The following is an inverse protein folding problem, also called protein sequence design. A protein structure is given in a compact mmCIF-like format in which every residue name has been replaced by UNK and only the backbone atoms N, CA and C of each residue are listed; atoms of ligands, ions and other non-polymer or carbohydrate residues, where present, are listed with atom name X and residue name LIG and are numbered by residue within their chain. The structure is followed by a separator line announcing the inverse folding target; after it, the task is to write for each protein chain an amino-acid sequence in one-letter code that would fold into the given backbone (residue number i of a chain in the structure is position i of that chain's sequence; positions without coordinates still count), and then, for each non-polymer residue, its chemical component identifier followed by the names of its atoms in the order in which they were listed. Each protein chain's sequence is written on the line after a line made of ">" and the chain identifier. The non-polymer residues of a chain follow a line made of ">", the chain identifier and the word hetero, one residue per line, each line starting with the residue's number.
data_IF_472650972325
#
_entry.id   IF_472650972325
#
_cell.length_a   1.000
_cell.length_b   1.000
_cell.length_c   1.000
_cell.angle_alpha   90.00
_cell.angle_beta   90.00
_cell.angle_gamma   90.00
#
_symmetry.space_group_name_H-M   'P 1'
#
loop_
_entity.id
_entity.type
_entity.pdbx_description
1 polymer ?
#
# COMPACT_ATOMS: atom_id res chain seq x y z
N UNK A 1 49.85 25.26 -1.57
CA UNK A 1 48.84 24.22 -2.85
C UNK A 1 48.18 22.80 -2.51
N UNK A 2 48.38 22.37 -1.06
CA UNK A 2 47.82 21.36 -0.67
C UNK A 2 46.32 21.73 -0.09
N UNK A 3 46.01 23.44 0.02
CA UNK A 3 44.49 23.27 0.54
C UNK A 3 43.23 23.13 -1.02
N UNK A 4 44.01 23.73 -2.15
CA UNK A 4 43.49 23.34 -3.15
C UNK A 4 42.90 22.68 -3.59
N UNK A 5 44.04 21.50 -3.90
CA UNK A 5 43.42 19.89 -4.24
C UNK A 5 42.42 19.41 -2.97
N UNK A 6 42.64 19.59 -1.99
CA UNK A 6 41.58 19.21 -1.01
C UNK A 6 40.27 19.87 -1.35
N UNK A 7 40.24 21.09 -1.22
CA UNK A 7 38.91 21.63 -2.06
C UNK A 7 38.08 21.39 -3.14
N UNK A 8 38.88 20.89 -4.18
CA UNK A 8 38.65 20.24 -5.38
C UNK A 8 38.35 19.06 -5.76
N UNK A 9 39.03 17.86 -4.78
CA UNK A 9 38.38 16.79 -4.21
C UNK A 9 36.98 16.67 -3.99
N UNK A 10 36.94 17.58 -2.73
CA UNK A 10 35.55 17.48 -1.97
C UNK A 10 34.46 18.49 -2.70
N UNK A 11 34.49 18.94 -4.21
CA UNK A 11 34.12 19.53 -4.88
C UNK A 11 32.99 18.70 -5.69
N UNK A 12 34.27 17.64 -6.00
CA UNK A 12 34.20 16.39 -6.73
C UNK A 12 33.04 15.52 -6.27
N UNK A 13 32.96 15.33 -4.77
CA UNK A 13 32.35 14.14 -3.75
C UNK A 13 30.67 14.72 -3.87
N UNK A 14 31.15 15.76 -3.54
CA UNK A 14 29.36 16.33 -3.69
C UNK A 14 28.66 16.65 -4.90
N UNK A 15 29.08 16.80 -5.96
CA UNK A 15 28.90 16.73 -7.31
C UNK A 15 28.46 15.17 -7.91
N UNK A 16 29.46 14.95 -7.63
CA UNK A 16 29.31 12.87 -7.67
C UNK A 16 27.54 12.57 -6.75
N UNK A 17 27.56 12.79 -5.22
CA UNK A 17 26.63 12.91 -4.45
C UNK A 17 25.45 13.24 -5.17
N UNK A 18 25.58 14.27 -5.39
CA UNK A 18 23.94 15.39 -6.42
C UNK A 18 23.68 14.34 -7.84
N UNK A 19 24.36 14.29 -8.50
CA UNK A 19 24.13 13.46 -9.43
C UNK A 19 23.50 11.89 -9.03
N UNK A 20 24.20 11.03 -8.33
CA UNK A 20 23.43 9.88 -7.71
C UNK A 20 22.05 10.12 -7.42
N UNK A 21 21.52 11.28 -6.38
CA UNK A 21 20.94 11.78 -5.65
C UNK A 21 19.76 12.16 -7.21
N UNK A 22 19.89 12.61 -8.11
CA UNK A 22 19.27 12.87 -9.22
C UNK A 22 19.06 11.40 -10.03
N UNK A 23 19.44 10.34 -9.74
CA UNK A 23 19.65 9.15 -10.68
C UNK A 23 19.11 8.65 -9.83
N UNK A 24 18.54 8.51 -8.20
CA UNK A 24 17.37 7.88 -7.39
C UNK A 24 18.53 6.82 -6.96
N UNK A 25 20.32 6.54 -6.84
CA UNK A 25 20.72 6.25 -6.08
C UNK A 25 21.14 6.41 -4.82
N UNK A 26 20.39 6.66 -3.88
CA UNK A 26 20.61 6.88 -2.30
C UNK A 26 21.25 6.93 -1.69
N UNK A 27 21.37 5.27 -1.93
CA UNK A 27 22.70 4.60 -1.25
C UNK A 27 23.67 5.15 -1.02
N UNK A 28 24.26 5.09 -2.25
CA UNK A 28 25.66 5.48 -2.61
C UNK A 28 25.86 7.04 -2.90
N UNK A 29 24.96 7.79 -3.11
CA UNK A 29 24.80 8.98 -2.54
C UNK A 29 25.21 9.28 -0.88
N UNK A 30 24.08 8.53 0.06
CA UNK A 30 24.40 8.61 1.25
C UNK A 30 26.29 8.23 1.78
N UNK A 31 26.39 7.32 1.06
CA UNK A 31 27.95 6.72 1.31
C UNK A 31 29.14 8.24 1.35
N UNK A 32 29.23 8.35 0.02
CA UNK A 32 29.98 9.72 -0.69
C UNK A 32 29.47 10.66 0.22
N UNK A 33 28.13 11.15 0.44
CA UNK A 33 27.94 12.50 1.90
C UNK A 33 28.39 11.80 2.84
N UNK A 34 28.85 10.44 3.39
CA UNK A 34 29.79 10.15 4.81
C UNK A 34 31.15 10.69 4.66
N UNK A 35 31.56 10.06 3.41
CA UNK A 35 32.87 10.30 3.27
C UNK A 35 33.46 11.85 3.46
N UNK A 36 32.72 13.04 2.56
CA UNK A 36 32.75 13.75 2.65
C UNK A 36 32.87 14.85 3.87
N UNK A 37 32.21 14.15 5.21
CA UNK A 37 31.99 14.97 6.30
C UNK A 37 33.20 14.30 6.94
N UNK A 38 33.59 13.45 6.66
CA UNK A 38 34.49 12.79 7.61
C UNK A 38 36.12 13.38 7.01
N UNK A 39 36.10 13.79 5.55
CA UNK A 39 37.10 14.23 5.17
C UNK A 39 37.12 15.93 5.69
N UNK A 40 35.83 16.48 5.80
CA UNK A 40 36.02 17.93 5.98
C UNK A 40 34.18 18.14 6.76
N UNK A 41 34.72 18.23 8.21
CA UNK A 41 33.46 18.16 9.30
C UNK A 41 32.26 19.29 9.16
N UNK A 42 33.10 20.29 7.76
CA UNK A 42 32.08 21.71 7.83
C UNK A 42 31.46 21.89 6.88
N UNK A 43 31.30 20.66 6.07
CA UNK A 43 30.48 20.33 4.74
C UNK A 43 29.04 20.16 5.56
N UNK A 44 29.46 19.18 6.10
CA UNK A 44 27.79 18.86 7.26
C UNK A 44 26.69 20.56 7.52
N UNK A 45 27.70 21.63 7.49
CA UNK A 45 27.11 22.56 7.34
C UNK A 45 25.74 23.56 6.47
N UNK A 46 26.65 22.96 5.14
CA UNK A 46 26.50 23.73 4.28
C UNK A 46 24.97 23.37 3.51
N UNK A 47 24.37 24.42 3.51
CA UNK A 47 22.95 23.85 2.29
C UNK A 47 22.53 22.83 1.74
N UNK A 48 23.67 23.00 0.60
CA UNK A 48 23.58 21.51 -0.46
C UNK A 48 23.85 20.57 0.13
N UNK A 49 24.90 20.05 1.02
CA UNK A 49 25.17 19.01 1.95
C UNK A 49 23.79 18.82 3.03
N UNK A 50 22.86 19.65 3.35
CA UNK A 50 22.05 19.07 4.13
C UNK A 50 20.55 19.21 2.80
N UNK A 51 20.25 19.67 1.66
CA UNK A 51 19.60 18.64 1.15
C UNK A 51 19.70 17.54 0.79
N UNK A 52 21.03 17.24 -0.25
CA UNK A 52 21.40 16.43 -0.63
C UNK A 52 21.22 14.82 0.49
N UNK A 53 21.82 15.01 1.76
CA UNK A 53 21.53 14.59 3.20
C UNK A 53 20.36 13.75 3.49
N UNK A 54 19.55 15.21 3.59
CA UNK A 54 18.17 15.25 3.57
C UNK A 54 16.99 14.72 2.22
N UNK A 55 17.51 14.45 1.39
CA UNK A 55 16.75 13.45 0.53
C UNK A 55 16.38 12.21 0.43
N UNK A 56 18.51 11.72 1.06
CA UNK A 56 18.44 10.19 1.21
C UNK A 56 17.97 9.65 2.46
N UNK A 57 17.77 10.49 3.71
CA UNK A 57 17.07 10.15 4.86
C UNK A 57 15.77 9.40 4.29
N UNK A 58 14.77 10.58 3.82
CA UNK A 58 13.74 10.72 3.00
C UNK A 58 13.31 9.61 2.44
N UNK A 59 14.00 8.84 1.21
CA UNK A 59 13.69 7.66 0.81
C UNK A 59 14.62 6.67 1.13
N UNK A 60 14.80 6.78 2.71
CA UNK A 60 14.78 5.71 3.56
C UNK A 60 13.94 5.28 4.46
N UNK A 61 13.17 6.16 4.30
CA UNK A 61 12.33 6.53 5.51
C UNK A 61 12.25 7.01 6.71
N UNK A 62 14.03 7.62 6.72
CA UNK A 62 13.70 8.44 7.74
C UNK A 62 13.63 9.65 8.12
N UNK A 63 11.90 9.65 7.67
CA UNK A 63 11.10 11.28 8.04
C UNK A 63 11.54 12.65 8.95
N UNK A 64 11.77 12.02 9.64
CA UNK A 64 12.48 12.63 11.36
C UNK A 64 13.77 13.36 11.02
N UNK A 65 14.56 12.78 10.85
CA UNK A 65 15.74 13.32 9.99
C UNK A 65 15.82 14.12 9.19
N UNK A 66 15.16 13.33 7.95
CA UNK A 66 15.16 14.44 6.62
C UNK A 66 14.55 15.85 6.78
N UNK A 67 13.35 15.64 7.54
CA UNK A 67 13.15 17.35 8.17
C UNK A 67 13.54 17.87 8.98
N UNK A 68 14.66 17.40 9.21
CA UNK A 68 15.31 18.52 10.05
C UNK A 68 17.08 18.96 9.52
N UNK A 69 17.37 17.79 8.18
CA UNK A 69 18.36 18.81 7.30
C UNK A 69 17.53 19.42 6.18
N UNK A 70 16.32 19.15 5.90
CA UNK A 70 16.22 19.63 4.60
C UNK A 70 15.48 21.22 4.81
N UNK A 71 14.76 21.21 6.55
CA UNK A 71 14.91 22.41 7.03
C UNK A 71 16.09 23.23 6.89
N UNK A 72 16.98 22.74 7.73
CA UNK A 72 18.65 23.22 7.51
C UNK A 72 19.06 23.80 6.29
N UNK A 73 18.22 23.28 4.87
CA UNK A 73 18.92 23.54 3.86
C UNK A 73 18.10 24.99 3.31
N UNK A 74 17.28 25.17 4.01
CA UNK A 74 16.34 26.20 3.89
C UNK A 74 17.42 27.96 3.58
N UNK A 75 17.75 28.50 2.18
CA UNK A 75 18.28 29.51 1.99
C UNK A 75 18.66 29.92 0.78
N UNK A 76 19.42 30.82 0.40
CA UNK A 76 20.03 31.08 -0.70
C UNK A 76 20.44 29.65 -2.15
N UNK A 77 19.55 29.34 -2.57
CA UNK A 77 19.69 28.25 -3.88
C UNK A 77 18.92 26.30 -2.93
N UNK A 78 18.27 26.60 -2.26
CA UNK A 78 17.71 25.66 -1.36
C UNK A 78 16.41 25.08 -2.37
N UNK A 79 16.16 25.86 -3.34
CA UNK A 79 14.52 25.11 -4.26
C UNK A 79 14.34 23.94 -4.28
N UNK A 80 15.28 23.31 -4.47
CA UNK A 80 14.94 21.65 -4.62
C UNK A 80 14.55 20.99 -2.83
N UNK A 81 15.15 21.32 -1.52
CA UNK A 81 14.79 21.10 -0.82
C UNK A 81 12.64 21.23 -0.57
N UNK A 82 12.74 22.30 -0.93
CA UNK A 82 11.23 22.08 -0.69
C UNK A 82 10.17 21.51 -1.78
N UNK A 83 10.92 20.52 -2.17
CA UNK A 83 9.84 19.43 -3.17
C UNK A 83 9.95 18.35 -1.77
N UNK A 84 10.68 17.99 -1.10
CA UNK A 84 10.64 16.67 0.07
C UNK A 84 10.31 17.24 0.83
N UNK A 85 10.35 19.22 1.60
CA UNK A 85 9.33 19.34 2.40
C UNK A 85 8.02 19.14 2.12
N UNK A 86 7.40 19.48 0.87
CA UNK A 86 6.04 19.65 0.66
C UNK A 86 5.85 17.80 0.21
N UNK A 87 6.95 16.91 0.43
CA UNK A 87 5.98 15.98 0.48
C UNK A 87 5.94 15.62 2.01
N UNK A 88 6.74 15.23 2.58
CA UNK A 88 6.55 15.45 4.51
C UNK A 88 5.79 16.07 4.60
N UNK A 89 5.19 17.60 4.10
CA UNK A 89 4.08 17.95 4.60
C UNK A 89 2.56 17.17 4.17
N UNK A 90 2.60 16.31 3.16
CA UNK A 90 1.42 15.69 2.53
C UNK A 90 1.73 14.15 3.15
N UNK A 91 2.26 13.72 3.48
CA UNK A 91 3.31 12.57 4.65
C UNK A 91 2.15 12.93 5.97
N UNK A 92 2.25 13.97 6.57
CA UNK A 92 2.10 14.45 7.37
C UNK A 92 0.71 14.77 7.28
N UNK A 93 -0.53 14.85 6.28
CA UNK A 93 -1.77 15.62 5.91
C UNK A 93 -1.51 17.03 6.16
N UNK A 94 -0.67 17.85 6.35
CA UNK A 94 -0.51 19.27 5.77
C UNK A 94 -0.61 19.46 4.73
N UNK A 95 -1.48 19.53 4.02
CA UNK A 95 -1.88 19.78 2.87
C UNK A 95 -1.87 21.16 1.93
N UNK A 96 -1.79 22.12 3.12
CA UNK A 96 -2.20 23.35 2.64
C UNK A 96 -0.28 23.52 2.72
N UNK A 97 0.66 23.53 3.79
CA UNK A 97 1.80 23.55 3.84
C UNK A 97 2.67 22.77 2.81
N UNK A 98 1.64 21.62 2.56
CA UNK A 98 2.22 20.55 0.89
C UNK A 98 1.79 21.96 -0.49
N UNK A 99 1.04 22.27 -0.21
CA UNK A 99 0.72 23.23 -1.82
C UNK A 99 1.99 24.42 -1.41
N UNK A 100 1.96 25.00 -0.38
CA UNK A 100 3.10 26.37 -0.43
C UNK A 100 4.30 25.67 -0.94
N UNK A 101 4.94 24.63 -0.41
CA UNK A 101 6.24 24.15 -0.36
C UNK A 101 6.11 23.76 -2.05
N UNK A 102 5.15 23.05 -2.70
CA UNK A 102 5.12 22.59 -3.89
C UNK A 102 5.41 23.90 -4.80
N UNK A 103 4.17 25.38 -4.60
CA UNK A 103 4.24 26.45 -5.29
C UNK A 103 5.64 27.25 -4.83
N UNK A 104 6.67 27.02 -3.86
CA UNK A 104 7.64 27.50 -3.69
C UNK A 104 8.88 26.75 -4.41
N UNK A 105 8.68 25.30 -4.92
CA UNK A 105 9.69 24.65 -6.20
C UNK A 105 9.54 25.10 -6.93
N UNK A 106 8.57 25.27 -7.71
CA UNK A 106 8.08 25.44 -9.09
C UNK A 106 8.25 27.15 -9.72
N UNK A 107 8.64 28.05 -8.37
CA UNK A 107 8.45 28.88 -8.78
C UNK A 107 10.09 29.53 -8.52
N UNK A 108 10.96 28.82 -7.76
CA UNK A 108 12.59 27.87 -8.31
C UNK A 108 12.59 27.57 -9.43
N UNK A 109 11.99 26.61 -9.59
CA UNK A 109 12.34 26.30 -11.18
C UNK A 109 12.10 26.96 -12.27
N UNK A 110 11.50 27.82 -12.35
CA UNK A 110 11.04 28.78 -13.35
C UNK A 110 11.83 30.17 -13.62
N UNK A 111 12.09 30.22 -12.26
CA UNK A 111 13.68 31.50 -12.14
C UNK A 111 14.66 30.80 -12.49
N UNK A 112 14.93 29.69 -12.44
CA UNK A 112 16.45 29.00 -13.09
C UNK A 112 16.36 28.45 -14.24
N UNK A 113 15.03 28.96 -14.81
CA UNK A 113 14.69 28.71 -16.57
C UNK A 113 14.26 27.09 -16.57
N UNK A 114 14.63 26.19 -15.49
CA UNK A 114 14.64 24.93 -15.89
C UNK A 114 13.13 24.38 -15.86
N UNK A 115 12.67 22.91 -16.18
CA UNK A 115 11.71 22.44 -16.81
C UNK A 115 10.71 22.11 -15.26
N UNK A 116 9.52 22.70 -14.83
CA UNK A 116 9.42 21.79 -13.93
C UNK A 116 8.70 20.04 -14.34
N UNK A 117 9.08 19.58 -13.49
CA UNK A 117 9.05 18.29 -14.37
C UNK A 117 7.96 17.59 -13.87
N UNK A 118 7.54 16.32 -14.45
CA UNK A 118 6.38 15.63 -14.71
C UNK A 118 5.66 15.07 -12.88
N UNK A 119 7.21 15.12 -12.24
CA UNK A 119 6.74 14.41 -10.76
C UNK A 119 5.75 15.62 -9.83
N UNK A 120 6.15 17.10 -10.34
CA UNK A 120 5.30 18.26 -9.30
C UNK A 120 4.02 18.02 -9.76
N UNK A 121 3.68 17.48 -10.70
CA UNK A 121 2.35 17.59 -11.54
C UNK A 121 1.54 16.33 -11.35
N UNK A 122 2.36 15.34 -11.13
CA UNK A 122 1.87 14.57 -9.72
C UNK A 122 1.88 14.38 -8.71
N UNK A 123 2.22 14.80 -8.03
CA UNK A 123 2.68 15.42 -6.69
C UNK A 123 0.92 16.31 -6.10
N UNK A 124 0.84 17.13 -7.39
CA UNK A 124 -0.19 18.49 -7.01
C UNK A 124 -1.82 17.48 -7.72
N UNK A 125 -1.63 16.72 -8.12
CA UNK A 125 -2.75 15.79 -8.70
C UNK A 125 -2.93 14.67 -7.03
N UNK A 126 -1.50 14.57 -6.50
CA UNK A 126 -2.49 13.18 -5.52
C UNK A 126 -2.38 14.05 -4.60
N UNK A 127 -2.07 15.87 -3.92
CA UNK A 127 -2.81 16.27 -2.97
C UNK A 127 -3.98 16.39 -3.51
N UNK A 128 -4.04 16.92 -4.85
CA UNK A 128 -6.20 16.84 -5.05
C UNK A 128 -6.73 15.99 -5.03
N UNK A 129 -6.07 15.01 -5.20
CA UNK A 129 -7.34 13.78 -4.78
C UNK A 129 -7.19 13.46 -3.32
N UNK A 130 -6.04 13.89 -2.58
CA UNK A 130 -6.24 13.69 -0.94
C UNK A 130 -7.05 14.49 -0.37
N UNK A 131 -7.16 16.12 -0.55
CA UNK A 131 -7.81 16.93 -0.05
C UNK A 131 -9.44 16.77 -0.30
N UNK A 132 -9.87 15.96 -1.90
CA UNK A 132 -10.94 15.76 -2.26
C UNK A 132 -11.81 14.34 -0.99
N UNK A 133 -10.69 13.94 -1.06
CA UNK A 133 -10.76 11.97 -0.02
C UNK A 133 -11.08 12.70 1.56
N UNK A 134 -10.34 13.98 1.61
CA UNK A 134 -10.67 14.14 3.11
C UNK A 134 -11.72 15.19 3.52
N UNK A 135 -13.07 15.33 2.42
CA UNK A 135 -14.06 16.00 2.24
C UNK A 135 -15.05 15.10 2.44
N UNK A 136 -14.84 13.87 2.08
CA UNK A 136 -15.83 12.58 2.12
C UNK A 136 -15.32 11.37 3.23
N UNK A 137 -14.50 11.53 3.92
CA UNK A 137 -14.28 10.46 4.93
C UNK A 137 -15.22 9.50 5.23
N UNK A 138 -15.08 8.40 5.22
CA UNK A 138 -15.94 7.06 5.75
C UNK A 138 -16.18 6.79 7.29
N UNK A 139 -17.19 6.90 7.59
CA UNK A 139 -17.89 6.82 8.95
C UNK A 139 -17.01 5.07 9.46
N UNK A 140 -16.24 4.97 9.76
CA UNK A 140 -16.14 3.35 9.92
C UNK A 140 -15.76 3.14 11.14
N UNK A 141 -15.82 2.04 12.04
CA UNK A 141 -15.47 1.74 13.40
C UNK A 141 -14.29 0.42 13.47
N UNK A 142 -13.50 0.85 13.69
CA UNK A 142 -11.90 -0.18 13.37
C UNK A 142 -11.97 -0.74 14.93
N UNK A 143 -11.93 -2.19 15.43
CA UNK A 143 -11.84 -2.36 16.45
C UNK A 143 -10.72 -3.62 16.80
N UNK A 144 -9.96 -3.50 16.12
CA UNK A 144 -8.21 -3.69 16.28
C UNK A 144 -7.34 -3.32 15.13
N UNK A 145 -5.87 -3.43 15.92
CA UNK A 145 -4.76 -2.84 15.35
C UNK A 145 -3.86 -3.90 15.47
N UNK A 146 -3.61 -4.37 14.26
CA UNK A 146 -2.11 -5.58 14.36
C UNK A 146 -0.52 -5.02 13.55
N UNK A 147 0.27 -4.70 14.47
CA UNK A 147 1.31 -4.21 13.95
C UNK A 147 2.30 -5.91 13.32
N UNK A 148 2.63 -6.13 12.24
CA UNK A 148 3.29 -7.49 11.82
C UNK A 148 4.05 -6.96 10.73
N UNK A 149 5.32 -8.02 10.40
CA UNK A 149 6.54 -7.70 9.65
C UNK A 149 5.56 -7.34 8.61
N UNK A 150 6.37 -6.80 7.58
CA UNK A 150 5.28 -6.99 6.11
C UNK A 150 5.66 -8.15 5.23
N UNK A 151 6.71 -9.26 5.34
CA UNK A 151 6.29 -10.69 4.86
C UNK A 151 5.82 -11.43 5.08
N UNK A 152 4.64 -11.38 6.39
CA UNK A 152 3.94 -12.41 6.74
C UNK A 152 2.55 -11.64 7.22
N UNK A 153 2.17 -10.13 6.91
CA UNK A 153 1.25 -9.26 7.06
C UNK A 153 0.08 -9.63 7.16
N UNK A 154 -0.31 -11.01 5.63
CA UNK A 154 -1.48 -11.78 5.56
C UNK A 154 -1.61 -13.20 6.50
N UNK A 155 -1.07 -13.48 7.43
CA UNK A 155 -0.98 -14.05 8.66
C UNK A 155 -2.18 -13.34 9.42
N UNK A 156 -2.38 -12.09 9.56
CA UNK A 156 -3.23 -11.77 10.28
C UNK A 156 -4.48 -11.44 9.77
N UNK A 157 -4.83 -11.64 8.71
CA UNK A 157 -6.14 -11.93 7.68
C UNK A 157 -6.69 -13.12 8.38
N UNK A 158 -7.66 -13.46 9.25
CA UNK A 158 -8.64 -14.64 9.25
C UNK A 158 -9.58 -14.56 8.93
N UNK A 159 -9.82 -15.11 7.40
CA UNK A 159 -10.70 -14.99 6.17
C UNK A 159 -11.34 -16.76 6.63
N UNK A 160 -12.75 -16.57 6.81
CA UNK A 160 -13.03 -17.71 6.81
C UNK A 160 -13.35 -18.14 4.71
N UNK A 161 -13.44 -19.74 4.75
CA UNK A 161 -13.78 -20.46 3.47
C UNK A 161 -14.52 -19.91 2.81
N UNK A 162 -15.62 -19.61 3.06
CA UNK A 162 -16.28 -18.66 2.24
C UNK A 162 -15.92 -16.90 1.82
N UNK A 163 -15.03 -16.32 2.50
CA UNK A 163 -14.49 -15.22 1.81
C UNK A 163 -12.85 -16.02 0.89
N UNK A 164 -13.22 -17.09 0.78
CA UNK A 164 -11.62 -17.35 -0.09
C UNK A 164 -10.92 -17.38 0.95
N UNK A 165 -9.10 -17.62 -0.01
CA UNK A 165 -7.81 -17.77 1.06
C UNK A 165 -6.96 -16.67 -0.04
N UNK A 166 -6.01 -16.46 0.90
CA UNK A 166 -4.73 -16.04 0.33
C UNK A 166 -3.81 -17.14 0.88
N UNK A 167 -2.86 -17.29 -0.67
CA UNK A 167 -1.81 -17.91 -1.02
C UNK A 167 -0.18 -17.63 -0.47
N UNK A 168 1.01 -18.21 -0.20
CA UNK A 168 1.91 -17.47 -0.44
C UNK A 168 2.28 -18.25 -1.96
N UNK A 169 3.56 -17.38 -2.54
CA UNK A 169 3.91 -17.94 -4.31
C UNK A 169 4.50 -19.68 -3.81
N UNK A 170 4.57 -19.88 -2.95
CA UNK A 170 5.03 -21.28 -2.29
C UNK A 170 3.89 -22.52 -2.77
N UNK A 171 2.70 -22.02 -2.26
CA UNK A 171 1.05 -22.62 -2.22
C UNK A 171 0.12 -22.52 -3.44
N UNK A 172 0.47 -21.90 -4.59
CA UNK A 172 0.29 -21.47 -5.59
C UNK A 172 0.22 -22.68 -6.47
N UNK A 173 -0.97 -22.91 -6.73
CA UNK A 173 -0.47 -24.40 -7.70
C UNK A 173 -0.26 -24.29 -9.17
N UNK A 174 0.02 -23.36 -9.44
CA UNK A 174 0.82 -23.01 -10.82
C UNK A 174 1.95 -23.34 -10.74
N UNK A 175 3.10 -23.79 -11.73
CA UNK A 175 4.43 -23.29 -11.37
C UNK A 175 4.84 -22.11 -12.77
N UNK A 176 4.10 -21.40 -13.53
CA UNK A 176 4.45 -20.34 -14.22
C UNK A 176 3.74 -19.17 -13.20
N UNK A 177 4.53 -18.49 -12.53
CA UNK A 177 4.41 -17.51 -11.76
C UNK A 177 6.24 -17.14 -11.39
N UNK A 178 6.41 -15.92 -11.21
CA UNK A 178 7.53 -15.22 -10.80
C UNK A 178 7.64 -15.12 -9.87
N UNK A 179 9.06 -14.99 -9.48
CA UNK A 179 8.95 -15.47 -7.83
C UNK A 179 9.08 -13.83 -7.13
N UNK A 180 8.71 -13.21 -7.51
CA UNK A 180 8.28 -11.91 -7.22
C UNK A 180 7.08 -11.38 -6.88
N UNK A 181 5.91 -12.56 -7.20
CA UNK A 181 4.72 -12.26 -6.91
C UNK A 181 4.67 -12.61 -5.08
N UNK A 182 3.98 -11.82 -4.59
CA UNK A 182 4.27 -11.78 -3.12
C UNK A 182 3.05 -12.82 -2.00
N UNK A 183 1.71 -12.63 -2.92
CA UNK A 183 0.88 -13.76 -2.43
C UNK A 183 -0.37 -13.67 -3.70
N UNK A 184 -1.09 -14.55 -3.92
CA UNK A 184 -2.23 -14.69 -4.44
C UNK A 184 -3.60 -15.33 -3.63
N UNK A 185 -5.06 -14.39 -4.22
CA UNK A 185 -6.34 -14.55 -3.95
C UNK A 185 -6.58 -15.75 -4.53
N UNK A 186 -7.17 -16.90 -3.51
CA UNK A 186 -8.27 -17.80 -4.22
C UNK A 186 -9.76 -18.07 -3.93
N UNK A 187 -10.15 -17.90 -4.54
CA UNK A 187 -11.91 -17.97 -3.93
C UNK A 187 -12.35 -19.39 -3.70
N UNK A 188 -13.55 -19.75 -3.15
CA UNK A 188 -14.27 -20.91 -2.18
C UNK A 188 -14.31 -21.78 -3.02
N UNK A 189 -14.48 -21.82 -4.05
CA UNK A 189 -14.78 -22.94 -5.33
C UNK A 189 -13.36 -23.99 -5.49
N UNK A 190 -12.08 -23.13 -5.12
CA UNK A 190 -10.63 -23.19 -5.30
C UNK A 190 -10.98 -23.25 -6.96
N UNK A 191 -11.61 -22.52 -7.46
CA UNK A 191 -11.25 -22.74 -9.06
C UNK A 191 -11.26 -21.33 -9.95
N UNK A 192 -10.96 -20.21 -9.41
CA UNK A 192 -10.75 -18.64 -9.63
C UNK A 192 -9.26 -18.33 -8.66
N UNK A 193 -8.32 -17.99 -9.42
CA UNK A 193 -7.06 -17.48 -8.61
C UNK A 193 -6.52 -15.92 -9.39
N UNK A 194 -6.27 -14.73 -8.67
CA UNK A 194 -5.49 -13.77 -8.63
C UNK A 194 -4.41 -13.30 -8.24
N UNK A 195 -3.60 -12.52 -8.45
CA UNK A 195 -2.13 -12.44 -8.07
C UNK A 195 -1.16 -11.07 -9.09
N UNK A 196 -0.70 -10.24 -7.96
CA UNK A 196 0.14 -9.40 -8.86
C UNK A 196 1.56 -10.11 -9.67
N UNK A 197 1.96 -9.39 -10.56
CA UNK A 197 2.77 -10.25 -11.75
C UNK A 197 3.99 -9.55 -11.67
N UNK A 198 5.01 -9.57 -11.45
CA UNK A 198 6.22 -8.59 -11.64
C UNK A 198 6.56 -8.78 -12.77
N UNK A 199 6.60 -7.76 -14.15
CA UNK A 199 7.83 -7.76 -15.43
C UNK A 199 8.63 -7.96 -15.10
N UNK A 200 9.86 -7.46 -16.58
CA UNK A 200 10.61 -7.86 -16.11
C UNK A 200 11.65 -6.36 -16.04
N UNK A 201 10.84 -5.29 -15.74
CA UNK A 201 11.35 -4.47 -15.53
C UNK A 201 10.64 -3.68 -13.97
N UNK A 202 9.72 -4.18 -13.84
CA UNK A 202 9.54 -4.51 -12.15
C UNK A 202 8.23 -3.68 -11.70
N UNK A 203 7.03 -3.74 -12.86
CA UNK A 203 6.09 -3.57 -12.69
C UNK A 203 4.79 -4.57 -12.56
N UNK A 204 4.25 -4.33 -11.78
CA UNK A 204 3.40 -4.88 -11.36
C UNK A 204 2.30 -5.10 -11.94
N UNK A 205 1.54 -6.53 -12.73
CA UNK A 205 -0.27 -6.76 -13.43
C UNK A 205 -0.59 -7.61 -12.41
N UNK A 206 -1.86 -7.32 -12.64
CA UNK A 206 -2.86 -8.31 -12.11
C UNK A 206 -2.84 -9.55 -13.30
N UNK A 207 -2.85 -10.52 -12.51
CA UNK A 207 -2.79 -11.82 -13.35
C UNK A 207 -4.20 -12.52 -12.43
N UNK A 208 -4.54 -13.53 -13.77
CA UNK A 208 -5.78 -14.20 -13.38
C UNK A 208 -5.86 -15.56 -13.85
N UNK A 209 -5.92 -16.72 -13.44
CA UNK A 209 -6.08 -18.43 -13.81
C UNK A 209 -7.61 -18.74 -13.07
N UNK A 210 -8.19 -19.72 -14.09
CA UNK A 210 -9.48 -20.51 -14.13
C UNK A 210 -8.92 -21.97 -13.50
N UNK A 211 -9.44 -22.89 -12.72
CA UNK A 211 -8.91 -24.05 -12.68
C UNK A 211 -10.44 -25.21 -13.71
N UNK A 212 -9.91 -25.74 -14.40
CA UNK A 212 -10.97 -26.45 -15.48
C UNK A 212 -11.57 -27.97 -13.83
N UNK A 213 -12.54 -28.13 -14.68
CA UNK A 213 -13.39 -28.90 -14.44
C UNK A 213 -12.73 -30.83 -13.89
N UNK A 214 -11.49 -30.51 -14.97
CA UNK A 214 -10.51 -32.12 -14.97
C UNK A 214 -9.56 -31.48 -13.79
N UNK A 215 -9.74 -30.48 -13.24
CA UNK A 215 -8.92 -30.11 -12.27
C UNK A 215 -7.42 -29.55 -12.34
N UNK A 216 -7.30 -29.14 -13.68
CA UNK A 216 -5.98 -28.58 -14.36
C UNK A 216 -6.43 -26.96 -14.46
N UNK A 217 -5.33 -26.35 -13.84
CA UNK A 217 -5.50 -24.82 -14.26
C UNK A 217 -5.00 -24.13 -15.56
N UNK A 218 -5.78 -23.00 -16.22
CA UNK A 218 -5.44 -22.67 -17.30
C UNK A 218 -4.13 -21.57 -17.55
N UNK A 219 -3.77 -21.54 -18.35
CA UNK A 219 -2.31 -20.97 -18.17
C UNK A 219 -2.93 -19.27 -18.16
N UNK A 220 -1.82 -18.34 -17.04
CA UNK A 220 -2.30 -17.42 -16.45
C UNK A 220 -2.67 -16.06 -17.76
N UNK A 221 -3.26 -15.65 -17.45
CA UNK A 221 -3.67 -14.09 -18.25
C UNK A 221 -3.66 -12.93 -17.36
N UNK A 222 -3.52 -11.74 -18.11
CA UNK A 222 -3.49 -10.45 -17.42
C UNK A 222 -4.64 -10.23 -17.82
N UNK A 223 -5.36 -9.52 -16.56
CA UNK A 223 -6.47 -8.94 -16.58
C UNK A 223 -6.99 -7.93 -17.42
N UNK A 224 -7.97 -7.17 -17.59
CA UNK A 224 -8.34 -5.82 -18.55
C UNK A 224 -7.59 -5.01 -18.17
N UNK A 225 -7.07 -3.99 -19.19
CA UNK A 225 -5.66 -2.93 -19.15
C UNK A 225 -6.41 -2.12 -18.35
N UNK A 226 -7.95 -1.99 -18.09
CA UNK A 226 -8.38 -0.74 -17.52
C UNK A 226 -8.70 -0.83 -16.03
N UNK A 227 -7.88 -1.91 -15.34
CA UNK A 227 -7.28 -2.02 -14.19
C UNK A 227 -5.61 -1.77 -14.13
N UNK A 228 -5.23 -1.50 -14.76
CA UNK A 228 -3.56 -1.87 -14.90
C UNK A 228 -3.12 -0.24 -15.26
N UNK A 229 -3.86 0.60 -14.63
CA UNK A 229 -3.47 1.73 -15.39
C UNK A 229 -1.94 2.54 -14.28
N UNK A 230 -1.57 1.97 -13.62
CA UNK A 230 -0.69 2.17 -12.33
C UNK A 230 0.51 1.16 -13.48
N UNK A 231 1.96 1.51 -12.57
CA UNK A 231 3.19 0.67 -12.39
C UNK A 231 2.79 -0.19 -11.58
N UNK A 232 1.80 -0.52 -10.60
CA UNK A 232 2.06 -1.29 -9.58
C UNK A 232 0.28 -1.57 -9.18
N UNK A 233 -0.15 -3.35 -9.47
CA UNK A 233 -1.54 -3.04 -9.39
C UNK A 233 -1.36 -4.44 -8.89
N UNK A 234 -1.24 -5.15 -7.64
CA UNK A 234 -1.31 -6.55 -6.67
C UNK A 234 -2.23 -6.11 -5.55
N UNK A 235 -2.57 -7.14 -4.69
CA UNK A 235 -3.11 -7.17 -3.38
C UNK A 235 -4.73 -7.31 -4.01
N UNK A 236 -4.90 -8.57 -4.78
CA UNK A 236 -6.16 -8.95 -5.11
C UNK A 236 -7.20 -9.67 -4.10
N UNK A 237 -8.28 -9.07 -4.06
CA UNK A 237 -9.63 -9.61 -3.07
C UNK A 237 -10.71 -9.59 -3.82
N UNK A 238 -11.02 -11.01 -4.28
CA UNK A 238 -12.65 -10.72 -5.03
C UNK A 238 -13.45 -11.10 -4.14
N UNK A 239 -14.75 -10.52 -4.04
CA UNK A 239 -16.11 -10.69 -3.00
C UNK A 239 -16.00 -12.17 -3.67
N UNK A 240 -16.80 -12.66 -2.70
CA UNK A 240 -18.00 -14.20 -3.22
C UNK A 240 -18.88 -13.80 -3.72
N UNK A 241 -19.39 -12.59 -4.47
CA UNK A 241 -20.29 -12.12 -5.59
C UNK A 241 -19.99 -12.49 -6.96
N UNK A 242 -18.44 -13.12 -6.52
CA UNK A 242 -17.48 -13.40 -7.88
C UNK A 242 -17.65 -12.14 -9.07
N UNK A 243 -18.15 -10.58 -8.51
CA UNK A 243 -18.13 -8.97 -9.28
C UNK A 243 -17.20 -8.18 -8.59
N UNK A 244 -17.16 -8.07 -7.12
CA UNK A 244 -16.52 -7.27 -6.74
C UNK A 244 -15.41 -7.31 -6.31
N UNK A 245 -14.03 -6.71 -6.85
CA UNK A 245 -12.68 -6.80 -6.76
C UNK A 245 -12.28 -5.40 -6.53
N UNK A 246 -11.42 -6.14 -5.28
CA UNK A 246 -10.42 -4.77 -4.45
C UNK A 246 -8.98 -5.32 -4.92
N UNK A 247 -8.46 -4.23 -5.16
CA UNK A 247 -6.92 -4.32 -5.33
C UNK A 247 -6.18 -2.91 -5.12
N UNK A 248 -4.90 -3.15 -5.06
CA UNK A 248 -3.81 -1.95 -4.69
C UNK A 248 -3.60 -1.72 -5.89
N UNK A 249 -3.22 -0.15 -5.94
CA UNK A 249 -2.71 0.49 -7.62
C UNK A 249 -2.06 1.88 -7.01
N UNK A 250 -1.02 1.94 -7.32
CA UNK A 250 -0.41 3.24 -7.49
C UNK A 250 -0.90 4.12 -8.74
N UNK A 251 -1.59 3.95 -9.44
CA UNK A 251 -2.48 4.44 -10.90
C UNK A 251 -2.93 6.33 -10.37
N UNK A 252 -3.14 6.71 -11.62
CA UNK A 252 -3.46 7.99 -11.90
C UNK A 252 -4.74 8.85 -10.82
N UNK A 253 -5.63 8.09 -9.77
CA UNK A 253 -6.57 7.82 -9.02
C UNK A 253 -5.68 7.74 -7.86
N UNK A 254 -4.58 7.80 -7.41
CA UNK A 254 -4.27 7.51 -6.38
C UNK A 254 -3.50 8.58 -5.61
N UNK A 255 -3.85 8.74 -4.37
CA UNK A 255 -2.98 9.94 -3.50
C UNK A 255 -1.88 9.59 -2.83
N UNK A 256 -1.45 8.53 -2.80
CA UNK A 256 -0.36 8.00 -2.09
C UNK A 256 0.71 7.23 -3.18
N UNK A 257 1.07 6.04 -2.29
CA UNK A 257 1.75 4.67 -3.46
C UNK A 257 0.38 4.16 -3.47
N UNK A 258 0.41 2.65 -3.21
CA UNK A 258 -0.54 2.13 -2.78
C UNK A 258 -1.87 2.35 -3.08
N UNK A 259 -2.99 2.51 -3.24
CA UNK A 259 -4.19 2.74 -2.90
C UNK A 259 -5.44 1.54 -3.35
N UNK A 260 -6.39 1.38 -2.48
CA UNK A 260 -7.41 0.23 -2.74
C UNK A 260 -7.92 0.95 -3.42
N UNK A 261 -8.28 -0.01 -4.42
CA UNK A 261 -9.21 0.53 -5.42
C UNK A 261 -10.56 -0.57 -5.35
N UNK A 262 -11.56 -0.50 -5.74
CA UNK A 262 -13.29 -1.04 -6.62
C UNK A 262 -12.91 -1.22 -7.47
N UNK A 263 -13.33 -2.37 -7.96
CA UNK A 263 -14.08 -2.55 -9.68
C UNK A 263 -14.99 -3.65 -10.12
N UNK A 264 -15.84 -3.42 -10.49
CA UNK A 264 -17.09 -4.30 -10.85
C UNK A 264 -16.76 -4.99 -12.06
N UNK A 265 -16.97 -6.56 -12.23
CA UNK A 265 -16.64 -7.00 -13.05
C UNK A 265 -18.14 -6.97 -13.83
N UNK A 266 -18.54 -6.75 -15.35
CA UNK A 266 -19.76 -7.14 -15.74
C UNK A 266 -20.13 -8.82 -16.01
N UNK A 267 -20.90 -9.21 -15.29
CA UNK A 267 -21.15 -10.81 -15.39
C UNK A 267 -21.91 -11.71 -16.68
N UNK A 268 -21.76 -10.33 -17.82
CA UNK A 268 -22.16 -11.19 -19.02
C UNK A 268 -20.96 -10.99 -20.03
N UNK A 269 -20.18 -10.04 -19.83
CA UNK A 269 -19.04 -10.02 -20.99
C UNK A 269 -17.61 -10.35 -20.33
N UNK A 270 -17.27 -10.50 -18.64
CA UNK A 270 -16.09 -10.54 -17.74
C UNK A 270 -15.52 -9.19 -17.34
N UNK A 271 -15.64 -8.70 -18.70
CA UNK A 271 -14.68 -7.37 -18.21
C UNK A 271 -15.39 -6.35 -16.89
N UNK A 272 -14.43 -5.56 -16.62
CA UNK A 272 -14.28 -4.37 -15.43
C UNK A 272 -14.34 -2.89 -15.69
N UNK A 273 -15.43 -2.91 -14.88
CA UNK A 273 -15.88 -1.21 -15.34
C UNK A 273 -14.57 -0.81 -14.77
N UNK A 274 -14.73 0.92 -14.89
CA UNK A 274 -13.57 1.49 -14.18
C UNK A 274 -13.56 1.38 -12.96
N UNK A 275 -12.68 1.46 -12.25
CA UNK A 275 -11.97 1.16 -10.96
C UNK A 275 -12.72 2.77 -10.38
N UNK A 276 -12.89 2.72 -8.73
CA UNK A 276 -13.14 3.75 -8.15
C UNK A 276 -11.67 3.77 -7.23
N UNK A 277 -11.36 4.46 -6.46
CA UNK A 277 -10.97 4.99 -4.92
C UNK A 277 -11.43 4.99 -4.26
N UNK A 278 -11.30 3.64 -3.20
CA UNK A 278 -12.31 3.59 -2.11
C UNK A 278 -12.36 4.97 -1.13
N UNK A 279 -11.46 5.83 -1.01
CA UNK A 279 -11.27 6.99 -0.50
C UNK A 279 -10.49 6.89 0.74
N UNK A 280 -10.66 7.90 1.94
CA UNK A 280 -10.19 7.83 3.40
C UNK A 280 -11.23 7.36 4.03
N UNK A 281 -10.98 6.75 5.14
CA UNK A 281 -9.88 6.36 5.67
C UNK A 281 -8.91 5.27 5.44
N UNK A 282 -9.34 4.69 4.74
CA UNK A 282 -9.24 3.11 4.09
C UNK A 282 -7.62 4.01 3.09
N UNK A 283 -7.47 4.41 2.18
CA UNK A 283 -6.43 5.19 1.51
C UNK A 283 -6.02 6.27 2.69
N UNK A 284 -5.07 6.21 2.02
CA UNK A 284 -4.05 7.67 2.86
C UNK A 284 -2.70 8.42 1.88
N UNK A 285 -2.32 9.21 2.17
CA UNK A 285 -0.73 9.48 2.03
C UNK A 285 0.34 8.16 1.75
N UNK A 286 -0.11 7.56 2.44
CA UNK A 286 0.68 5.96 2.69
C UNK A 286 0.31 5.10 1.76
N UNK A 287 1.31 3.81 1.28
CA UNK A 287 0.50 2.63 0.80
C UNK A 287 -0.39 2.00 1.35
N UNK A 288 -1.60 1.79 1.17
CA UNK A 288 -2.39 1.17 1.79
C UNK A 288 -3.27 0.14 0.66
N UNK A 289 -2.90 -1.55 1.65
CA UNK A 289 -3.14 -2.46 0.96
C UNK A 289 -4.09 -3.37 1.10
N UNK A 290 -4.45 -4.64 0.00
CA UNK A 290 -4.96 -5.85 0.65
C UNK A 290 -6.38 -5.31 0.99
N UNK A 291 -7.01 -5.11 1.24
CA UNK A 291 -8.65 -5.40 1.53
C UNK A 291 -9.09 -6.39 1.42
N UNK A 292 -9.80 -6.92 2.60
CA UNK A 292 -10.63 -8.13 2.16
C UNK A 292 -11.74 -7.89 3.49
N UNK A 293 -12.60 -8.74 3.07
CA UNK A 293 -13.92 -8.51 3.88
C UNK A 293 -14.77 -10.05 4.61
N UNK A 294 -14.95 -10.28 4.92
CA UNK A 294 -16.19 -11.05 5.68
C UNK A 294 -17.11 -10.61 5.51
N UNK A 295 -18.20 -11.29 4.93
CA UNK A 295 -19.37 -10.96 4.85
C UNK A 295 -20.31 -11.62 5.85
N UNK A 296 -19.90 -12.50 6.31
CA UNK A 296 -20.37 -13.90 7.38
C UNK A 296 -20.93 -13.03 8.79
N UNK A 297 -19.67 -12.64 8.77
CA UNK A 297 -19.15 -11.63 10.30
C UNK A 297 -19.26 -10.34 10.21
N UNK A 298 -19.30 -9.76 8.90
CA UNK A 298 -19.30 -8.73 8.84
C UNK A 298 -18.24 -7.69 9.61
N UNK A 299 -16.73 -8.32 9.08
CA UNK A 299 -15.57 -7.83 9.42
C UNK A 299 -14.54 -7.30 8.59
N UNK A 300 -14.08 -6.63 8.02
CA UNK A 300 -13.20 -6.54 7.05
C UNK A 300 -11.81 -6.32 8.03
N UNK A 301 -11.04 -6.08 6.91
CA UNK A 301 -9.11 -6.19 7.13
C UNK A 301 -8.59 -5.24 6.18
N UNK A 302 -7.66 -4.54 6.52
CA UNK A 302 -6.84 -3.40 5.28
C UNK A 302 -5.51 -3.70 6.24
N UNK A 303 -4.11 -3.79 5.29
CA UNK A 303 -2.88 -3.42 5.10
C UNK A 303 -2.39 -1.80 5.26
N UNK A 304 -1.63 -1.21 5.74
CA UNK A 304 -1.17 0.15 5.56
C UNK A 304 0.04 0.20 6.23
N UNK A 305 1.24 0.97 5.76
CA UNK A 305 2.73 1.67 6.17
C UNK A 305 1.96 2.67 7.15
N UNK A 306 1.33 3.97 6.87
CA UNK A 306 1.13 4.95 7.56
C UNK A 306 1.52 5.48 9.06
N UNK A 307 1.79 4.26 9.91
CA UNK A 307 2.51 4.48 11.38
C UNK A 307 3.66 4.29 10.89
N UNK A 308 4.34 4.28 10.16
CA UNK A 308 5.72 4.40 9.73
C UNK A 308 6.69 3.51 10.70
N UNK A 309 6.29 1.86 11.35
CA UNK A 309 7.17 1.00 12.21
C UNK A 309 8.48 0.31 11.66
N UNK A 310 9.09 0.82 10.97
CA UNK A 310 10.22 0.59 10.04
C UNK A 310 10.09 -0.75 8.98
N UNK A 311 10.39 -2.18 9.45
CA UNK A 311 9.99 -2.82 8.69
C UNK A 311 8.70 -3.56 8.50
N UNK A 312 7.71 -2.92 9.66
CA UNK A 312 6.21 -3.50 9.66
C UNK A 312 5.41 -2.29 9.64
N UNK A 313 4.31 -3.53 9.34
CA UNK A 313 2.94 -2.93 9.13
C UNK A 313 2.10 -2.63 10.19
N UNK A 314 0.85 -2.12 9.39
CA UNK A 314 -0.33 -2.29 10.41
C UNK A 314 -1.78 -3.07 9.67
N UNK A 315 -1.81 -3.53 9.88
CA UNK A 315 -3.24 -4.27 9.70
C UNK A 315 -4.55 -4.09 10.34
N UNK A 316 -5.29 -3.39 10.44
CA UNK A 316 -6.49 -2.87 10.76
C UNK A 316 -7.76 -3.74 10.41
N UNK A 317 -8.39 -3.95 11.57
CA UNK A 317 -10.03 -4.70 11.64
C UNK A 317 -10.61 -3.88 11.73
N UNK A 318 -11.86 -3.91 11.03
CA UNK A 318 -12.88 -2.82 11.07
C UNK A 318 -14.69 -3.99 11.02
N UNK A 319 -15.58 -3.11 11.58
CA UNK A 319 -17.10 -3.40 11.11
C UNK A 319 -16.87 -2.91 9.64
N UNK A 320 -17.97 -3.69 8.78
CA UNK A 320 -18.39 -3.70 7.81
C UNK A 320 -19.30 -2.94 7.48
N UNK A 321 -19.80 -1.59 6.99
CA UNK A 321 -20.87 -1.07 6.94
C UNK A 321 -21.90 -1.74 5.34
N UNK A 322 -23.50 -1.90 6.29
CA UNK A 322 -24.43 -2.16 5.19
C UNK A 322 -24.15 -0.92 3.94
N UNK A 323 -23.76 0.32 4.64
CA UNK A 323 -24.24 1.23 3.71
C UNK A 323 -22.93 2.16 4.08
N UNK A 324 -22.72 2.73 3.20
CA UNK A 324 -21.25 4.10 2.78
C UNK A 324 -21.68 5.40 3.65
N UNK A 325 -21.05 5.29 4.74
CA UNK A 325 -21.86 6.99 5.69
C UNK A 325 -20.33 7.63 5.75
N UNK A 326 -20.28 8.87 5.35
CA UNK A 326 -19.44 9.85 5.58
C UNK A 326 -19.75 10.35 6.83
N UNK A 327 -18.09 10.76 7.45
CA UNK A 327 -18.58 11.86 8.54
C UNK A 327 -18.65 13.12 7.90
N UNK A 328 -19.49 14.08 8.88
CA UNK A 328 -19.40 15.58 8.36
C UNK A 328 -18.39 16.38 8.43
N UNK A 329 -18.21 16.70 7.16
CA UNK A 329 -17.10 17.61 6.63
C UNK A 329 -16.66 18.78 7.44
N UNK A 330 -17.43 19.11 8.00
CA UNK A 330 -17.40 20.46 9.37
C UNK A 330 -17.14 19.63 10.59
N UNK A 331 -16.35 18.49 10.55
CA UNK A 331 -16.05 18.08 12.21
C UNK A 331 -14.40 18.36 12.56
N UNK A 332 -14.72 19.22 13.57
CA UNK A 332 -13.26 19.09 14.00
C UNK A 332 -12.09 18.21 14.11
N UNK A 333 -12.80 16.90 14.40
CA UNK A 333 -11.99 15.43 14.22
C UNK A 333 -11.37 15.04 13.20
N UNK A 334 -12.39 15.53 11.97
CA UNK A 334 -12.46 14.59 10.64
C UNK A 334 -11.14 14.42 10.08
N UNK A 335 -9.77 15.00 10.24
CA UNK A 335 -8.25 15.16 10.23
C UNK A 335 -7.97 13.81 11.08
N UNK A 336 -8.18 13.71 12.59
CA UNK A 336 -8.12 12.64 13.44
C UNK A 336 -8.49 11.60 12.86
N UNK A 337 -9.89 11.33 12.33
CA UNK A 337 -10.62 10.32 11.61
C UNK A 337 -10.17 9.80 10.70
N UNK A 338 -9.20 10.78 9.70
CA UNK A 338 -9.02 10.14 8.20
C UNK A 338 -7.52 9.56 8.19
N UNK A 339 -6.79 9.82 9.18
CA UNK A 339 -5.54 9.83 10.12
C UNK A 339 -4.83 8.41 10.75
N UNK A 340 -6.58 8.21 11.66
CA UNK A 340 -6.70 7.09 12.28
C UNK A 340 -5.45 6.97 13.50
N UNK A 341 -5.51 8.48 13.86
CA UNK A 341 -4.20 8.32 14.99
C UNK A 341 -4.74 7.97 15.86
N UNK A 342 -6.18 8.05 16.41
CA UNK A 342 -6.69 6.76 17.77
C UNK A 342 -7.67 6.35 17.05
N UNK A 343 -7.60 4.88 16.49
CA UNK A 343 -8.61 4.13 15.79
C UNK A 343 -9.64 3.95 16.68
N UNK A 344 -9.24 3.65 18.26
CA UNK A 344 -10.41 3.46 19.32
C UNK A 344 -11.62 4.67 19.05
N UNK A 345 -11.00 5.89 18.85
CA UNK A 345 -11.56 6.91 18.36
C UNK A 345 -12.59 6.96 17.61
N UNK A 346 -12.68 5.71 16.62
CA UNK A 346 -14.01 5.55 15.49
C UNK A 346 -14.99 4.71 16.29
N UNK A 347 -14.48 3.60 17.57
CA UNK A 347 -15.58 2.99 18.26
C UNK A 347 -16.29 3.97 18.97
N UNK A 348 -18.13 3.04 19.46
CA UNK A 348 -18.49 3.51 20.27
C UNK A 348 -18.84 2.93 21.73
N UNK A 349 -18.65 3.19 22.76
CA UNK A 349 -18.26 3.46 24.07
C UNK A 349 -19.42 1.83 24.39
N UNK A 350 -20.28 2.15 23.75
CA UNK A 350 -21.81 1.53 24.14
C UNK A 350 -21.78 0.22 23.52
N UNK A 351 -20.90 -0.30 22.54
CA UNK A 351 -20.89 -1.01 21.67
C UNK A 351 -19.44 -2.26 21.93
N UNK A 352 -18.48 -2.20 22.79
CA UNK A 352 -17.23 -2.86 23.31
C UNK A 352 -17.92 -4.37 23.37
N UNK A 353 -18.65 -4.88 23.91
CA UNK A 353 -18.75 -6.34 24.14
C UNK A 353 -19.21 -6.73 22.73
N UNK A 354 -19.73 -5.91 22.17
CA UNK A 354 -19.91 -6.50 20.16
C UNK A 354 -18.64 -6.49 19.77
N UNK A 355 -17.67 -5.76 19.92
CA UNK A 355 -16.33 -5.62 19.61
C UNK A 355 -15.55 -7.05 20.18
N UNK A 356 -15.63 -7.11 21.11
CA UNK A 356 -15.18 -8.11 21.93
C UNK A 356 -15.31 -9.48 21.62
N UNK A 357 -17.08 -10.07 21.14
CA UNK A 357 -17.37 -10.93 20.44
C UNK A 357 -16.69 -11.42 19.44
N UNK A 358 -17.23 -10.03 18.19
CA UNK A 358 -16.37 -10.40 17.00
C UNK A 358 -14.88 -10.71 17.06
N UNK A 359 -14.27 -9.86 17.73
CA UNK A 359 -12.48 -10.36 17.66
C UNK A 359 -12.55 -11.70 18.42
N UNK A 360 -12.84 -12.43 19.27
CA UNK A 360 -13.62 -13.57 19.75
C UNK A 360 -13.87 -14.63 18.66
N UNK A 361 -14.66 -13.80 17.63
CA UNK A 361 -14.99 -14.90 16.72
C UNK A 361 -14.37 -15.20 15.84
N UNK A 362 -13.72 -14.29 15.05
CA UNK A 362 -12.63 -14.15 13.78
C UNK A 362 -11.17 -15.10 14.26
N UNK A 363 -10.69 -14.73 16.24
CA UNK A 363 -9.49 -15.76 16.29
C UNK A 363 -9.82 -16.85 16.17
N UNK A 364 -11.16 -17.66 16.24
CA UNK A 364 -11.50 -19.30 15.92
C UNK A 364 -11.75 -19.44 14.94
N UNK A 365 -11.33 -18.79 13.61
CA UNK A 365 -11.17 -18.97 12.68
C UNK A 365 -9.87 -19.20 11.85
N UNK A 366 -10.10 -20.62 11.28
CA UNK A 366 -8.45 -21.21 11.41
C UNK A 366 -8.39 -22.13 12.42
N UNK A 367 -9.16 -22.83 13.54
CA UNK A 367 -9.09 -23.37 14.97
C UNK A 367 -9.35 -24.89 14.22
N UNK A 368 -10.55 -24.83 13.48
CA UNK A 368 -11.52 -25.36 12.83
C UNK A 368 -10.40 -27.16 12.40
N UNK A 369 -10.51 -27.87 13.72
CA UNK A 369 -10.16 -29.30 13.05
C UNK A 369 -10.78 -29.28 11.85
N UNK A 370 -9.86 -30.27 10.56
CA UNK A 370 -10.53 -30.58 9.19
C UNK A 370 -11.60 -31.23 9.71
N UNK A 371 -12.14 -31.22 9.53
CA UNK A 371 -14.13 -31.79 9.26
C UNK A 371 -13.62 -32.99 8.93
N UNK A 372 -14.40 -34.09 9.91
CA UNK A 372 -13.87 -35.06 9.89
C UNK A 372 -14.53 -35.96 8.57
N UNK A 373 -14.13 -36.53 7.82
CA UNK A 373 -14.22 -36.92 6.38
C UNK A 373 -15.46 -37.97 6.69
N UNK A 374 -16.62 -37.33 6.11
CA UNK A 374 -17.83 -38.66 7.24
C UNK A 374 -17.58 -39.72 5.98
N UNK A 375 -17.57 -40.94 6.65
CA UNK A 375 -17.23 -41.94 5.63
C UNK A 375 -18.52 -42.67 5.40
N UNK A 376 -19.01 -42.46 4.36
CA UNK A 376 -20.62 -43.64 3.76
C UNK A 376 -20.51 -44.56 3.00
N UNK A 377 -20.93 -45.36 3.71
CA UNK A 377 -20.74 -46.81 3.65
C UNK A 377 -21.99 -47.35 2.57
N UNK A 378 -21.91 -48.04 1.33
CA UNK A 378 -23.24 -48.44 1.07
C UNK A 378 -23.14 -49.77 0.53
N UNK A 379 -23.82 -50.46 0.89
CA UNK A 379 -24.05 -52.07 0.80
C UNK A 379 -24.60 -52.19 -0.88
N UNK A 380 -23.61 -52.61 -1.67
CA UNK A 380 -23.71 -53.42 -2.78
C UNK A 380 -24.07 -54.47 -2.55
N UNK A 381 -24.95 -55.13 -3.73
CA UNK A 381 -25.37 -56.33 -4.12
C UNK A 381 -24.05 -57.76 -3.55
N UNK A 382 -24.23 -58.86 -3.29
CA UNK A 382 -23.34 -59.58 -3.52
C UNK A 382 -21.88 -59.39 -1.83
N UNK A 383 -22.23 -59.04 -0.94
CA UNK A 383 -21.57 -58.45 0.49
C UNK A 383 -20.23 -57.54 -0.02
N UNK A 384 -20.56 -56.54 -1.08
CA UNK A 384 -19.42 -56.14 -1.27
C UNK A 384 -19.64 -54.38 -0.64
N UNK A 385 -19.19 -53.82 0.14
CA UNK A 385 -19.28 -52.30 0.74
C UNK A 385 -18.53 -51.37 -0.16
N UNK A 386 -19.20 -50.44 -0.77
CA UNK A 386 -18.36 -49.34 -1.31
C UNK A 386 -18.64 -48.16 -0.40
N UNK A 387 -17.33 -47.72 0.07
CA UNK A 387 -17.05 -46.86 0.92
C UNK A 387 -16.85 -45.26 0.23
N UNK A 388 -17.37 -44.23 0.32
CA UNK A 388 -16.86 -42.80 -0.24
C UNK A 388 -17.25 -41.95 1.20
N UNK A 389 -16.02 -40.64 0.75
CA UNK A 389 -15.60 -39.74 1.89
C UNK A 389 -15.98 -38.46 1.64
N UNK A 390 -17.16 -37.84 2.42
CA UNK A 390 -17.43 -36.12 1.74
C UNK A 390 -15.93 -35.53 1.45
N UNK A 391 -15.94 -34.83 0.12
CA UNK A 391 -15.03 -33.88 0.30
C UNK A 391 -14.85 -32.85 0.88
#
# INVERSE_FOLDING_TARGET
>A
MLGSCVASAQADIMENARQLVNEGDYWKASQLLKEAVAANPKVAQTAQYNYLAGACEFESGNYAEAKTLLQAAKGKGSGPANLYLGRLSFLDYDFDTATDFYGEFKRHREKSRQVVGETVEELERQLMIAENSLGRVENITVIDSIAVPFENFFKAYRLPRSAGRLLTPDEMPIEEHSSGAVMAFVNEGGDFMMWGEPDSVGNVRLMESLRLTDGVWQEPSATSDILGKGRYNDYPFMMPDGVTLYYASDGDESMGGYDIFVATRDASTGEYLLPQNIGMPFNSPHDDFMLAIDEENGVGWWATDRNLLGDKITVYVYVVNELRRNYDPDDETLLAKARLTDYRSTQNPADRDKYEGLLSAISKIGEEKPAKKEEFSFPMGNGVRYTAYSD
#
